data_IF_785800180465
#
_entry.id   IF_785800180465
#
_cell.length_a   1.000
_cell.length_b   1.000
_cell.length_c   1.000
_cell.angle_alpha   90.00
_cell.angle_beta   90.00
_cell.angle_gamma   90.00
#
_symmetry.space_group_name_H-M   'P 1'
#
loop_
_entity.id
_entity.type
_entity.pdbx_description
1 polymer ?
#
# COMPACT_ATOMS: atom_id res chain seq x y z
N UNK A 1 -32.84 6.07 4.23
CA UNK A 1 -31.72 6.03 4.10
C UNK A 1 -31.64 4.52 5.45
N UNK A 2 -31.82 3.52 5.10
CA UNK A 2 -31.59 2.46 6.65
C UNK A 2 -30.51 2.79 7.79
N UNK A 3 -30.94 1.94 8.59
CA UNK A 3 -29.55 1.52 9.81
C UNK A 3 -28.62 1.63 8.99
N UNK A 4 -28.43 0.48 8.10
CA UNK A 4 -27.31 0.12 7.07
C UNK A 4 -26.25 0.93 6.91
N UNK A 5 -26.50 1.81 6.09
CA UNK A 5 -26.46 3.10 5.29
C UNK A 5 -25.55 4.03 6.21
N UNK A 6 -26.19 4.30 7.24
CA UNK A 6 -25.18 5.28 8.07
C UNK A 6 -24.45 4.72 8.79
N UNK A 7 -24.32 3.18 9.14
CA UNK A 7 -23.22 2.72 9.50
C UNK A 7 -22.34 2.63 9.00
N UNK A 8 -22.39 2.37 7.46
CA UNK A 8 -20.99 2.33 6.31
C UNK A 8 -20.75 3.68 5.96
N UNK A 9 -21.62 4.86 6.45
CA UNK A 9 -21.44 6.51 6.25
C UNK A 9 -20.26 6.82 7.49
N UNK A 10 -19.86 5.64 8.61
CA UNK A 10 -19.11 6.40 10.12
C UNK A 10 -17.84 5.47 9.86
N UNK A 11 -16.88 6.10 9.85
CA UNK A 11 -15.68 5.10 10.08
C UNK A 11 -15.59 4.04 11.01
N UNK A 12 -16.22 4.22 12.11
CA UNK A 12 -16.19 3.22 13.26
C UNK A 12 -17.31 2.07 12.85
N UNK A 13 -18.39 1.89 11.51
CA UNK A 13 -19.33 1.04 11.21
C UNK A 13 -18.58 0.46 10.02
N UNK A 14 -17.75 1.22 9.46
CA UNK A 14 -16.66 0.44 8.57
C UNK A 14 -15.89 -0.21 8.66
N UNK A 15 -15.29 0.02 9.93
CA UNK A 15 -14.10 -1.05 10.59
C UNK A 15 -14.62 -1.78 11.10
N UNK A 16 -15.94 -2.21 12.03
CA UNK A 16 -16.68 -3.17 12.90
C UNK A 16 -17.19 -3.76 11.48
N UNK A 17 -17.63 -3.34 10.29
CA UNK A 17 -17.68 -4.37 9.13
C UNK A 17 -16.16 -5.53 9.01
N UNK A 18 -15.42 -4.71 8.44
CA UNK A 18 -14.12 -4.47 8.37
C UNK A 18 -13.81 -6.22 9.69
N UNK A 19 -13.98 -5.83 10.38
CA UNK A 19 -13.22 -6.59 11.82
C UNK A 19 -14.52 -7.95 11.31
N UNK A 20 -15.88 -7.74 11.43
CA UNK A 20 -16.96 -8.74 11.50
C UNK A 20 -16.33 -10.16 10.50
N UNK A 21 -16.08 -9.38 9.01
CA UNK A 21 -15.34 -9.82 7.95
C UNK A 21 -14.38 -10.51 8.63
N UNK A 22 -12.96 -9.89 8.99
CA UNK A 22 -12.00 -10.59 9.11
C UNK A 22 -12.42 -12.13 9.93
N UNK A 23 -13.30 -11.74 11.01
CA UNK A 23 -13.59 -12.85 12.03
C UNK A 23 -14.07 -14.30 11.32
N UNK A 24 -15.51 -13.66 10.05
CA UNK A 24 -16.05 -14.63 9.77
C UNK A 24 -14.72 -15.42 8.45
N UNK A 25 -13.92 -14.74 7.84
CA UNK A 25 -13.26 -14.93 6.90
C UNK A 25 -12.27 -16.17 7.75
N UNK A 26 -11.25 -15.65 8.91
CA UNK A 26 -10.40 -16.69 9.36
C UNK A 26 -11.25 -17.92 10.28
N UNK A 27 -12.23 -18.10 10.71
CA UNK A 27 -13.29 -18.86 10.53
C UNK A 27 -13.07 -19.76 9.72
N UNK A 28 -13.56 -19.36 8.63
CA UNK A 28 -13.81 -20.02 7.02
C UNK A 28 -12.57 -20.97 6.25
N UNK A 29 -11.14 -20.24 6.55
CA UNK A 29 -9.93 -20.18 6.02
C UNK A 29 -9.46 -21.62 7.04
N UNK A 30 -9.92 -21.54 8.24
CA UNK A 30 -9.28 -21.93 9.56
C UNK A 30 -9.91 -23.59 9.06
N UNK A 31 -11.14 -23.83 8.75
CA UNK A 31 -11.72 -24.89 8.58
C UNK A 31 -11.25 -25.17 7.59
N UNK A 32 -11.75 -25.06 6.36
CA UNK A 32 -10.96 -25.29 4.45
C UNK A 32 -9.96 -25.70 4.60
N UNK A 33 -8.55 -25.06 4.82
CA UNK A 33 -7.24 -25.33 4.66
C UNK A 33 -6.76 -25.94 5.72
N UNK A 34 -7.10 -25.57 7.34
CA UNK A 34 -6.43 -26.36 8.21
C UNK A 34 -6.12 -27.97 8.08
N UNK A 35 -7.72 -28.55 7.95
CA UNK A 35 -7.57 -30.11 7.59
C UNK A 35 -6.64 -30.42 6.53
N UNK A 36 -6.48 -29.48 5.13
CA UNK A 36 -5.77 -29.94 4.13
C UNK A 36 -4.29 -30.17 4.76
N UNK A 37 -3.93 -28.62 5.33
CA UNK A 37 -2.12 -28.59 6.32
C UNK A 37 -1.83 -30.04 6.85
N UNK A 38 -2.79 -30.13 7.73
CA UNK A 38 -2.15 -31.45 8.53
C UNK A 38 -2.49 -32.94 7.70
N UNK A 39 -3.05 -33.11 6.38
CA UNK A 39 -3.11 -34.02 5.65
C UNK A 39 -1.83 -33.81 4.70
N UNK A 40 -1.06 -32.78 4.35
CA UNK A 40 -0.44 -32.72 3.67
C UNK A 40 1.44 -32.76 4.53
N UNK A 41 0.81 -32.26 5.51
CA UNK A 41 2.57 -32.53 6.84
C UNK A 41 2.42 -34.15 6.63
N UNK A 42 1.01 -34.82 7.32
CA UNK A 42 1.14 -36.39 7.63
C UNK A 42 1.83 -36.84 6.14
N UNK A 43 0.97 -36.54 5.06
CA UNK A 43 1.77 -37.42 3.74
C UNK A 43 2.76 -37.26 3.66
N UNK A 44 3.17 -35.87 3.66
CA UNK A 44 4.93 -35.92 3.35
C UNK A 44 6.37 -36.09 4.36
N UNK A 45 5.51 -36.73 6.07
CA UNK A 45 6.20 -37.47 6.74
C UNK A 45 6.29 -38.61 6.17
N UNK A 46 5.39 -39.36 6.51
CA UNK A 46 5.39 -40.74 5.54
C UNK A 46 5.80 -40.77 4.08
N UNK A 47 5.65 -39.81 3.25
CA UNK A 47 6.68 -40.27 2.13
C UNK A 47 8.10 -40.28 2.43
N UNK A 48 8.68 -39.20 3.32
CA UNK A 48 9.76 -39.33 3.88
C UNK A 48 10.73 -40.21 4.47
N UNK A 49 9.55 -40.97 5.60
CA UNK A 49 9.85 -42.18 5.96
C UNK A 49 9.93 -43.64 4.99
N UNK A 50 9.18 -43.40 4.25
CA UNK A 50 9.53 -44.61 3.14
C UNK A 50 10.87 -44.11 2.25
N UNK A 51 11.14 -42.83 1.62
CA UNK A 51 12.38 -43.12 1.16
C UNK A 51 13.53 -43.33 2.20
N UNK A 52 13.60 -43.03 3.28
CA UNK A 52 14.61 -43.05 4.10
C UNK A 52 15.19 -44.61 4.87
N UNK A 53 13.63 -45.58 4.69
CA UNK A 53 13.61 -46.84 5.28
C UNK A 53 14.54 -47.34 4.12
N UNK A 54 13.57 -47.57 2.32
CA UNK A 54 14.12 -47.81 1.72
C UNK A 54 15.63 -47.69 1.03
N UNK A 55 16.13 -46.49 1.19
CA UNK A 55 17.51 -45.92 0.99
C UNK A 55 18.38 -46.66 2.39
N UNK A 56 17.83 -47.12 3.67
CA UNK A 56 18.44 -48.02 4.15
C UNK A 56 18.45 -49.32 4.04
N UNK A 57 17.59 -49.99 3.75
CA UNK A 57 17.75 -51.29 3.35
C UNK A 57 18.51 -51.55 1.83
N UNK A 58 18.43 -50.53 0.88
CA UNK A 58 19.60 -50.11 -0.33
C UNK A 58 20.82 -50.55 0.06
N UNK A 59 21.06 -49.55 1.49
CA UNK A 59 22.24 -49.40 1.58
C UNK A 59 22.66 -50.65 2.33
N UNK A 60 22.15 -51.37 3.07
CA UNK A 60 22.37 -52.68 3.54
C UNK A 60 22.63 -53.91 2.63
N UNK A 61 22.39 -53.90 1.60
CA UNK A 61 22.23 -54.86 0.07
C UNK A 61 23.83 -54.64 0.07
N UNK A 62 24.62 -53.29 0.00
CA UNK A 62 26.02 -52.84 -0.30
C UNK A 62 26.21 -52.16 -2.15
N UNK A 63 27.21 -53.04 -2.68
CA UNK A 63 27.44 -52.80 -3.96
C UNK A 63 26.80 -53.48 -5.33
N UNK A 64 25.96 -54.24 -4.96
CA UNK A 64 25.09 -54.45 -5.61
C UNK A 64 23.22 -54.43 -5.42
N UNK A 65 23.10 -53.33 -4.71
CA UNK A 65 22.10 -52.88 -4.90
C UNK A 65 21.43 -51.96 -6.17
N UNK A 66 20.51 -52.09 -6.29
CA UNK A 66 19.48 -51.63 -7.08
C UNK A 66 18.85 -50.20 -7.00
N UNK A 67 19.89 -49.09 -6.87
CA UNK A 67 19.37 -47.86 -6.82
C UNK A 67 18.34 -47.15 -7.70
N UNK A 68 17.90 -47.52 -8.81
CA UNK A 68 16.83 -47.10 -9.29
C UNK A 68 15.55 -47.00 -8.98
N UNK A 69 15.16 -48.29 -8.36
CA UNK A 69 14.40 -48.58 -7.35
C UNK A 69 14.10 -47.06 -6.41
N UNK A 70 15.22 -46.45 -5.74
CA UNK A 70 15.06 -45.12 -4.82
C UNK A 70 14.92 -44.45 -5.80
N UNK A 71 15.40 -44.15 -6.33
CA UNK A 71 15.53 -42.85 -7.72
C UNK A 71 13.70 -42.46 -7.82
N UNK A 72 13.14 -44.13 -8.54
CA UNK A 72 11.75 -43.96 -8.90
C UNK A 72 11.08 -43.33 -8.00
N UNK A 73 10.81 -43.95 -6.30
CA UNK A 73 10.66 -44.15 -5.53
C UNK A 73 10.75 -42.11 -5.07
N UNK A 74 11.46 -41.76 -4.96
CA UNK A 74 11.62 -40.63 -4.84
C UNK A 74 10.98 -39.39 -6.01
N UNK A 75 10.83 -40.33 -6.93
CA UNK A 75 9.98 -39.37 -8.24
C UNK A 75 8.56 -39.31 -7.98
N UNK A 76 7.88 -40.99 -7.64
CA UNK A 76 7.04 -40.55 -7.26
C UNK A 76 6.26 -40.11 -6.29
N UNK A 77 6.77 -39.48 -5.29
CA UNK A 77 7.09 -38.68 -4.31
C UNK A 77 7.47 -36.98 -4.40
N UNK A 78 8.09 -37.12 -5.47
CA UNK A 78 8.58 -35.84 -5.68
C UNK A 78 7.64 -34.67 -5.58
N UNK A 79 6.59 -34.60 -6.25
CA UNK A 79 5.77 -33.28 -6.38
C UNK A 79 4.71 -33.22 -5.33
N UNK A 80 4.30 -34.27 -4.43
CA UNK A 80 4.01 -34.03 -2.93
C UNK A 80 4.75 -33.54 -2.09
N UNK A 81 6.36 -33.76 -2.39
CA UNK A 81 7.36 -33.13 -1.16
C UNK A 81 7.55 -32.37 -1.46
N UNK A 82 7.27 -31.61 -2.75
CA UNK A 82 7.89 -30.08 -3.07
C UNK A 82 6.40 -28.72 -2.83
N UNK A 83 5.33 -29.74 -2.89
CA UNK A 83 4.49 -28.87 -2.34
C UNK A 83 4.27 -28.90 -0.94
N UNK A 84 4.67 -29.91 -0.47
CA UNK A 84 4.51 -29.44 1.35
C UNK A 84 5.81 -28.25 1.41
N UNK A 85 7.33 -28.54 0.92
CA UNK A 85 8.21 -27.35 1.14
C UNK A 85 7.91 -26.51 0.92
N UNK A 86 7.08 -26.14 -0.44
CA UNK A 86 6.29 -25.02 -0.59
C UNK A 86 5.70 -24.05 0.12
N UNK A 87 4.79 -24.76 0.73
CA UNK A 87 4.05 -24.82 1.86
C UNK A 87 4.22 -24.72 3.20
N UNK A 88 5.90 -24.45 3.76
CA UNK A 88 6.31 -24.33 4.68
C UNK A 88 6.07 -25.26 5.74
N UNK A 89 5.45 -26.55 5.31
CA UNK A 89 5.08 -27.79 5.94
C UNK A 89 5.85 -29.00 6.05
N UNK A 90 7.12 -29.03 4.93
CA UNK A 90 8.37 -29.47 5.77
C UNK A 90 9.27 -29.96 6.78
N UNK A 91 9.48 -31.17 7.52
CA UNK A 91 9.96 -30.70 8.83
C UNK A 91 11.27 -31.47 8.46
N UNK A 92 12.32 -30.76 7.51
CA UNK A 92 13.23 -31.06 7.48
C UNK A 92 14.44 -30.56 8.34
N UNK A 93 13.89 -29.50 8.78
CA UNK A 93 14.82 -28.85 10.34
C UNK A 93 14.33 -29.52 10.88
N UNK A 94 15.43 -28.90 12.61
CA UNK A 94 15.19 -29.82 13.56
C UNK A 94 13.75 -29.10 14.58
N UNK A 95 13.17 -28.05 14.42
CA UNK A 95 11.94 -27.53 14.96
C UNK A 95 10.42 -28.09 14.19
N UNK A 96 9.60 -29.00 15.03
CA UNK A 96 8.54 -28.73 14.49
C UNK A 96 7.51 -27.33 14.90
N UNK A 97 7.54 -26.92 13.17
CA UNK A 97 6.81 -25.45 13.47
C UNK A 97 5.36 -25.83 13.74
N UNK A 98 4.02 -25.40 14.40
CA UNK A 98 3.03 -25.13 14.57
C UNK A 98 1.99 -24.80 13.20
N UNK A 99 0.86 -25.46 12.96
CA UNK A 99 0.27 -25.13 11.70
C UNK A 99 0.19 -23.71 11.69
N UNK A 100 0.43 -23.62 10.30
CA UNK A 100 0.22 -22.34 9.93
C UNK A 100 -1.37 -22.03 9.71
N UNK A 101 -2.35 -22.57 9.32
CA UNK A 101 -3.80 -22.65 9.22
C UNK A 101 -4.35 -22.62 10.76
N UNK A 102 -3.78 -22.08 11.59
CA UNK A 102 -4.57 -22.43 12.83
C UNK A 102 -5.56 -20.58 12.63
N UNK A 103 -6.60 -20.51 14.28
CA UNK A 103 -7.55 -19.26 13.82
C UNK A 103 -6.56 -18.12 13.72
N UNK A 104 -5.84 -17.80 14.39
CA UNK A 104 -4.94 -16.41 14.18
C UNK A 104 -4.08 -16.70 12.93
N UNK A 105 -3.49 -17.82 12.61
CA UNK A 105 -2.63 -17.40 11.13
C UNK A 105 -3.34 -17.85 10.13
N UNK A 106 -5.12 -17.88 10.42
CA UNK A 106 -6.12 -17.45 9.26
C UNK A 106 -6.65 -16.21 9.07
N UNK A 107 -6.48 -15.38 10.41
CA UNK A 107 -6.36 -13.92 10.75
C UNK A 107 -5.35 -13.22 10.08
N UNK A 108 -4.57 -13.48 10.75
CA UNK A 108 -3.27 -13.16 9.67
C UNK A 108 -3.24 -13.36 8.48
N UNK A 109 -3.54 -14.36 7.49
CA UNK A 109 -3.86 -14.46 6.22
C UNK A 109 -4.55 -13.81 5.76
N UNK A 110 -5.62 -13.43 6.64
CA UNK A 110 -7.27 -12.27 6.53
C UNK A 110 -6.63 -10.89 5.60
N UNK A 111 -5.94 -10.37 6.94
CA UNK A 111 -5.76 -9.01 7.41
C UNK A 111 -4.49 -8.77 6.01
N UNK A 112 -3.32 -9.67 5.59
CA UNK A 112 -2.41 -9.52 4.70
C UNK A 112 -3.02 -9.10 3.27
N UNK A 113 -4.14 -10.16 2.94
CA UNK A 113 -4.94 -10.34 1.90
C UNK A 113 -5.53 -9.48 1.66
N UNK A 114 -6.14 -8.43 2.59
CA UNK A 114 -7.32 -7.43 2.33
C UNK A 114 -6.44 -6.01 2.10
N UNK A 115 -5.08 -6.20 2.97
CA UNK A 115 -4.13 -5.07 3.18
C UNK A 115 -3.21 -5.15 1.54
N UNK A 116 -4.14 -6.18 0.43
CA UNK A 116 -2.98 -6.35 -0.52
C UNK A 116 -1.21 -6.15 -0.52
N UNK A 117 -0.78 -6.63 0.76
CA UNK A 117 0.57 -6.89 1.36
C UNK A 117 0.92 -8.19 0.59
N UNK A 118 0.15 -9.40 1.11
CA UNK A 118 0.03 -10.79 0.58
C UNK A 118 1.66 -11.27 0.58
N UNK A 119 2.02 -11.29 1.62
CA UNK A 119 4.00 -11.82 1.73
C UNK A 119 3.92 -12.94 1.25
N UNK A 120 3.07 -13.93 1.11
CA UNK A 120 2.78 -15.03 0.31
C UNK A 120 3.52 -16.85 1.32
N UNK A 121 3.50 -16.46 3.16
CA UNK A 121 4.32 -17.22 3.73
C UNK A 121 3.22 -18.34 4.32
N UNK A 122 1.85 -17.40 4.02
CA UNK A 122 0.51 -18.46 4.56
C UNK A 122 -0.58 -18.36 3.25
N UNK A 123 -0.85 -19.15 2.31
CA UNK A 123 -1.54 -19.07 1.01
C UNK A 123 -2.24 -20.14 1.09
N UNK A 124 -3.46 -20.39 0.35
CA UNK A 124 -4.39 -21.82 0.58
C UNK A 124 -4.23 -22.21 -0.47
N UNK A 125 -3.68 -23.46 -0.54
CA UNK A 125 -3.11 -24.52 -1.22
C UNK A 125 -4.56 -25.43 -1.90
N UNK A 126 -5.87 -24.94 -0.91
CA UNK A 126 -7.18 -25.80 -1.87
C UNK A 126 -8.01 -24.93 -3.11
N UNK A 127 -8.32 -26.05 -3.95
CA UNK A 127 -9.04 -25.53 -5.01
C UNK A 127 -10.11 -24.60 -3.50
N UNK A 128 -10.66 -24.80 -3.08
CA UNK A 128 -11.73 -24.36 -2.19
C UNK A 128 -11.57 -23.21 -1.77
N UNK A 129 -10.16 -22.96 -0.93
CA UNK A 129 -9.57 -21.96 -0.06
C UNK A 129 -9.35 -21.24 -1.38
N UNK A 130 -9.24 -20.83 -2.47
CA UNK A 130 -8.39 -20.08 -3.09
C UNK A 130 -10.01 -19.55 -3.95
N UNK A 131 -10.86 -20.62 -4.52
CA UNK A 131 -12.40 -19.64 -5.08
C UNK A 131 -12.71 -18.59 -3.52
N UNK A 132 -12.51 -19.33 -2.62
CA UNK A 132 -13.06 -18.45 -1.32
C UNK A 132 -12.12 -16.85 -1.46
N UNK A 133 -11.21 -17.37 -1.34
CA UNK A 133 -10.22 -15.80 -1.51
C UNK A 133 -10.20 -15.19 -2.26
N UNK A 134 -10.63 -15.47 -3.64
CA UNK A 134 -11.13 -14.89 -4.71
C UNK A 134 -12.63 -13.77 -3.97
N UNK A 135 -13.71 -14.56 -3.77
CA UNK A 135 -15.16 -14.22 -2.91
C UNK A 135 -14.59 -13.33 -2.18
N UNK A 136 -13.95 -13.29 -1.28
CA UNK A 136 -13.79 -12.90 -0.02
C UNK A 136 -12.71 -11.31 -0.58
N UNK A 137 -11.74 -11.43 -1.50
CA UNK A 137 -11.16 -10.36 -1.66
C UNK A 137 -11.89 -9.38 -2.51
N UNK A 138 -12.76 -9.71 -3.44
CA UNK A 138 -13.77 -8.78 -4.18
C UNK A 138 -14.86 -7.96 -3.00
N UNK A 139 -14.69 -8.05 -1.60
CA UNK A 139 -15.36 -7.31 -0.76
C UNK A 139 -14.77 -6.82 0.04
N UNK A 140 -13.39 -7.67 0.80
CA UNK A 140 -13.08 -7.08 1.81
C UNK A 140 -11.66 -5.72 1.28
N UNK A 141 -11.18 -6.39 -0.17
CA UNK A 141 -10.17 -5.39 -0.30
C UNK A 141 -11.06 -3.61 -0.78
N UNK A 142 -11.59 -3.49 -1.07
CA UNK A 142 -12.37 -2.04 -1.31
C UNK A 142 -13.09 -1.65 -0.12
N UNK A 143 -13.33 -2.73 0.85
CA UNK A 143 -14.04 -2.03 2.63
C UNK A 143 -12.59 -1.46 3.05
N UNK A 144 -11.84 -2.37 2.88
CA UNK A 144 -10.28 -1.91 3.56
C UNK A 144 -9.82 -0.26 3.11
N UNK A 145 -9.66 -0.70 1.74
CA UNK A 145 -9.39 0.75 1.14
C UNK A 145 -10.44 2.13 1.95
N UNK A 146 -11.43 1.93 1.53
CA UNK A 146 -12.18 2.65 2.88
C UNK A 146 -12.00 3.76 3.93
N UNK A 147 -11.32 2.32 4.66
CA UNK A 147 -11.14 2.77 5.86
C UNK A 147 -9.89 3.37 5.98
N UNK A 148 -8.70 3.14 5.32
CA UNK A 148 -7.41 3.05 5.41
C UNK A 148 -7.53 4.76 4.87
N UNK A 149 -8.45 5.10 4.10
CA UNK A 149 -8.83 6.77 3.48
C UNK A 149 -9.15 7.56 4.26
N UNK A 150 -10.20 6.80 5.38
CA UNK A 150 -10.88 7.77 6.03
C UNK A 150 -9.87 7.82 7.46
N UNK A 151 -8.84 7.13 7.71
CA UNK A 151 -8.43 6.95 8.69
C UNK A 151 -6.81 8.28 8.17
N UNK A 152 -6.31 7.74 7.00
CA UNK A 152 -5.36 8.85 6.52
C UNK A 152 -5.69 10.51 6.45
N UNK A 153 -7.17 10.45 6.27
CA UNK A 153 -7.79 11.88 6.66
C UNK A 153 -7.83 12.37 8.37
N UNK A 154 -8.41 11.54 8.90
CA UNK A 154 -8.24 11.60 10.27
C UNK A 154 -6.60 11.71 10.87
N UNK A 155 -5.71 11.12 10.48
CA UNK A 155 -4.39 11.45 10.96
C UNK A 155 -4.11 13.06 10.35
N UNK A 156 -4.14 13.30 9.13
CA UNK A 156 -3.85 14.67 8.69
C UNK A 156 -4.65 15.62 9.39
N UNK A 157 -6.11 15.35 9.93
CA UNK A 157 -6.58 16.70 11.21
C UNK A 157 -5.90 16.27 12.28
N UNK A 158 -6.17 15.73 12.75
CA UNK A 158 -4.97 15.22 13.99
C UNK A 158 -3.30 16.39 14.25
N UNK A 159 -2.64 16.13 12.99
CA UNK A 159 -1.43 16.44 13.06
C UNK A 159 -1.86 18.11 12.67
N UNK A 160 -3.11 18.28 11.92
CA UNK A 160 -3.23 19.69 11.50
C UNK A 160 -3.71 20.54 12.94
N UNK A 161 -4.54 19.54 14.34
CA UNK A 161 -4.61 20.30 15.53
C UNK A 161 -3.64 20.22 16.00
N UNK A 162 -2.71 19.39 15.89
CA UNK A 162 -1.18 19.25 16.48
C UNK A 162 -0.26 20.50 16.17
N UNK A 163 -0.24 20.74 14.82
CA UNK A 163 0.42 22.17 14.59
C UNK A 163 -0.39 23.61 15.30
N UNK A 164 -1.33 23.08 14.67
CA UNK A 164 -2.31 24.52 15.38
C UNK A 164 -1.71 24.81 16.90
N UNK A 165 -2.11 23.92 17.79
CA UNK A 165 -2.04 23.93 19.18
C UNK A 165 -0.35 24.34 19.31
N UNK A 166 0.40 23.96 18.86
CA UNK A 166 1.78 24.77 19.14
C UNK A 166 2.00 26.25 18.58
N UNK A 167 1.35 26.50 17.69
CA UNK A 167 1.55 27.58 16.92
C UNK A 167 0.37 28.70 18.36
N UNK A 168 -0.26 27.94 18.71
CA UNK A 168 -1.04 28.86 20.07
C UNK A 168 0.03 29.01 21.19
N UNK A 169 0.84 28.11 21.19
CA UNK A 169 1.68 27.92 22.43
C UNK A 169 2.99 28.82 22.57
N UNK A 170 3.36 29.43 20.91
CA UNK A 170 4.27 29.90 20.73
C UNK A 170 4.57 31.40 20.70
N UNK A 171 3.74 32.07 21.41
CA UNK A 171 3.26 33.18 21.74
C UNK A 171 3.12 34.16 20.14
N UNK A 172 2.74 33.69 18.76
CA UNK A 172 2.93 34.15 17.33
C UNK A 172 2.00 35.17 17.80
N UNK A 173 1.71 36.61 17.50
CA UNK A 173 0.67 37.79 17.12
C UNK A 173 -0.52 37.34 16.59
N UNK A 174 -1.43 37.68 17.18
CA UNK A 174 -2.90 37.06 17.10
C UNK A 174 -3.12 37.66 15.58
N UNK A 175 -2.11 38.28 14.92
CA UNK A 175 -3.09 38.72 13.32
C UNK A 175 -2.31 37.54 12.73
N UNK A 176 -1.27 37.05 12.67
CA UNK A 176 -1.16 35.73 11.86
C UNK A 176 -1.56 34.46 11.93
N UNK A 177 -2.10 34.13 13.35
CA UNK A 177 -3.00 33.18 13.75
C UNK A 177 -4.31 33.35 13.14
N UNK A 178 -5.14 34.50 13.46
CA UNK A 178 -6.10 34.68 12.30
C UNK A 178 -6.37 34.46 11.03
N UNK A 179 -4.92 35.19 10.07
CA UNK A 179 -4.77 34.91 8.79
C UNK A 179 -4.60 33.07 8.60
N UNK A 180 -4.10 32.76 9.70
CA UNK A 180 -3.87 30.62 9.61
C UNK A 180 -5.40 30.31 9.28
N UNK A 181 -5.62 30.64 10.70
CA UNK A 181 -7.73 30.28 10.61
C UNK A 181 -8.67 30.82 9.04
N UNK A 182 -8.24 31.90 8.76
CA UNK A 182 -9.26 32.70 7.93
C UNK A 182 -8.53 31.71 6.19
N UNK A 183 -7.48 31.62 6.43
CA UNK A 183 -7.15 30.82 5.10
C UNK A 183 -7.76 29.46 4.73
N UNK A 184 -8.87 29.06 5.88
CA UNK A 184 -9.82 28.16 5.22
C UNK A 184 -9.32 26.69 4.74
N UNK A 185 -7.76 26.78 4.60
CA UNK A 185 -7.11 25.65 3.80
C UNK A 185 -7.67 24.12 4.19
N UNK A 186 -7.88 23.74 3.79
CA UNK A 186 -8.08 22.11 3.95
C UNK A 186 -6.26 22.06 4.21
N UNK A 187 -5.72 21.80 5.33
CA UNK A 187 -4.72 21.49 5.58
C UNK A 187 -4.00 20.76 4.83
N UNK A 188 -3.35 21.10 3.40
CA UNK A 188 -2.29 20.54 2.30
C UNK A 188 -1.58 20.31 3.14
N UNK A 189 -0.71 19.11 3.97
CA UNK A 189 0.80 18.85 4.21
C UNK A 189 1.31 18.94 2.74
N UNK A 190 2.12 19.56 3.38
CA UNK A 190 3.10 19.93 1.53
C UNK A 190 3.89 18.19 1.49
N UNK A 191 3.79 17.65 0.23
CA UNK A 191 4.48 16.45 0.04
C UNK A 191 5.52 15.94 1.20
N UNK A 192 6.55 17.40 0.94
CA UNK A 192 7.78 16.86 1.91
C UNK A 192 7.64 16.52 3.34
N UNK A 193 6.48 16.72 4.14
CA UNK A 193 6.12 16.76 5.30
C UNK A 193 5.29 15.35 5.15
N UNK A 194 4.47 14.93 5.05
CA UNK A 194 3.87 13.53 4.28
C UNK A 194 5.06 12.51 4.28
N UNK A 195 5.87 12.73 3.09
CA UNK A 195 6.92 12.08 3.11
C UNK A 195 8.07 12.01 4.28
N UNK A 196 8.33 13.30 5.37
CA UNK A 196 8.98 13.06 5.98
C UNK A 196 8.14 12.11 7.63
N UNK A 197 7.14 12.37 7.59
CA UNK A 197 6.82 11.42 8.74
C UNK A 197 6.57 10.03 7.79
N UNK A 198 6.49 9.54 6.85
CA UNK A 198 6.78 8.16 6.18
C UNK A 198 8.16 7.84 6.74
N UNK A 199 9.23 8.43 6.13
CA UNK A 199 10.42 8.78 6.64
C UNK A 199 10.40 8.03 8.04
N UNK A 200 10.15 8.68 9.01
CA UNK A 200 10.52 8.64 10.57
C UNK A 200 9.43 7.63 11.18
N UNK A 201 8.22 7.33 10.53
CA UNK A 201 7.34 5.89 11.15
C UNK A 201 8.53 4.78 9.97
N UNK A 202 9.52 4.83 9.22
CA UNK A 202 9.73 3.62 8.90
C UNK A 202 10.84 3.48 9.80
N UNK A 203 12.03 4.60 9.89
CA UNK A 203 13.04 4.95 10.86
C UNK A 203 12.24 3.84 12.27
N UNK A 204 11.35 4.42 12.90
CA UNK A 204 10.79 4.09 14.20
C UNK A 204 10.45 2.23 14.37
N UNK A 205 10.62 1.73 12.96
CA UNK A 205 10.31 0.53 12.90
C UNK A 205 11.52 -0.67 13.62
N UNK A 206 12.53 0.20 13.42
CA UNK A 206 13.54 -0.35 13.97
C UNK A 206 13.49 -0.64 16.04
N UNK A 207 13.15 0.36 16.52
CA UNK A 207 12.73 0.19 17.72
C UNK A 207 11.18 -0.82 17.79
N UNK A 208 10.87 -0.47 16.93
CA UNK A 208 9.85 -1.35 17.28
C UNK A 208 9.65 -2.90 17.38
N UNK A 209 10.38 -3.46 16.26
CA UNK A 209 10.77 -4.73 16.15
C UNK A 209 12.02 -5.53 17.17
N UNK A 210 13.25 -4.39 17.09
CA UNK A 210 14.71 -4.41 17.51
C UNK A 210 14.32 -4.92 18.97
N UNK A 211 13.02 -4.68 19.79
CA UNK A 211 13.22 -4.45 20.81
C UNK A 211 11.78 -4.60 21.39
N UNK A 212 10.65 -4.49 20.60
CA UNK A 212 9.09 -5.12 20.74
C UNK A 212 8.53 -6.18 20.68
N UNK A 213 9.46 -6.94 19.70
CA UNK A 213 8.49 -7.93 19.13
C UNK A 213 9.58 -9.43 19.35
N UNK A 214 9.68 -9.74 20.80
CA UNK A 214 10.07 -11.24 20.88
C UNK A 214 11.54 -11.64 20.54
N UNK A 215 11.37 -12.57 19.61
CA UNK A 215 12.22 -13.46 19.14
C UNK A 215 13.00 -12.69 17.82
N UNK A 216 12.13 -12.27 17.31
CA UNK A 216 12.40 -11.41 16.15
C UNK A 216 13.17 -10.34 16.15
N UNK A 217 13.23 -9.72 17.85
CA UNK A 217 14.14 -8.46 18.32
C UNK A 217 16.17 -9.46 18.19
N UNK A 218 16.14 -10.38 18.23
CA UNK A 218 17.56 -11.31 18.26
C UNK A 218 17.94 -11.46 16.98
N UNK A 219 16.90 -11.26 16.34
CA UNK A 219 17.23 -11.81 14.83
C UNK A 219 17.55 -10.83 13.90
N UNK A 220 17.08 -10.25 13.70
CA UNK A 220 16.81 -8.44 12.88
C UNK A 220 17.67 -7.48 13.28
N UNK A 221 18.46 -7.38 12.73
CA UNK A 221 18.80 -5.69 12.26
C UNK A 221 18.03 -4.79 12.39
N UNK A 222 18.23 -3.67 12.50
CA UNK A 222 17.32 -2.05 13.08
C UNK A 222 17.17 -1.84 11.30
N UNK A 223 18.22 -2.07 10.24
CA UNK A 223 17.93 -1.76 8.98
C UNK A 223 16.98 -2.58 8.20
N UNK A 224 16.89 -4.54 9.19
CA UNK A 224 16.05 -5.35 8.39
C UNK A 224 14.81 -4.91 8.75
N UNK A 225 14.26 -4.35 10.05
CA UNK A 225 13.44 -3.97 10.82
C UNK A 225 12.41 -2.73 9.74
N UNK A 226 13.47 -1.69 9.38
CA UNK A 226 13.18 -0.20 8.39
C UNK A 226 12.83 -1.04 6.72
N UNK A 227 13.34 -2.09 6.44
CA UNK A 227 13.04 -2.58 5.08
C UNK A 227 11.96 -3.08 5.07
N UNK A 228 11.62 -4.18 6.19
CA UNK A 228 10.57 -4.98 6.73
C UNK A 228 9.68 -4.22 6.25
N UNK A 229 9.31 -3.02 7.14
CA UNK A 229 8.34 -1.76 7.29
C UNK A 229 8.40 -1.53 5.88
N UNK A 230 8.95 -1.17 5.20
CA UNK A 230 9.14 -0.15 4.00
C UNK A 230 8.63 -1.27 3.29
N UNK A 231 9.35 -2.54 2.68
CA UNK A 231 7.97 -3.50 1.78
C UNK A 231 6.60 -3.73 2.08
N UNK A 232 6.09 -3.50 3.42
CA UNK A 232 5.29 -3.89 4.08
C UNK A 232 3.60 -2.31 4.15
N UNK A 233 4.38 -1.37 4.22
CA UNK A 233 3.83 0.01 3.95
C UNK A 233 3.57 0.22 2.77
N UNK A 234 4.30 -0.19 1.87
CA UNK A 234 4.08 0.40 0.47
C UNK A 234 3.37 -0.81 -0.12
N UNK A 235 3.08 -2.29 0.59
CA UNK A 235 2.40 -2.91 0.16
C UNK A 235 3.28 -3.99 -1.01
N UNK A 236 4.45 -3.85 -1.32
CA UNK A 236 5.26 -5.04 -1.92
C UNK A 236 5.03 -6.73 -1.61
N UNK A 237 5.00 -6.41 -0.40
CA UNK A 237 4.92 -7.52 0.64
C UNK A 237 6.07 -8.59 0.23
N UNK A 238 6.94 -8.62 -0.42
CA UNK A 238 7.74 -9.87 -0.85
C UNK A 238 8.11 -10.96 0.08
N UNK A 239 7.83 -10.75 1.49
CA UNK A 239 8.06 -12.26 2.44
C UNK A 239 9.19 -12.84 2.86
N UNK A 240 10.28 -12.23 2.10
CA UNK A 240 11.86 -12.74 2.45
C UNK A 240 11.82 -12.43 3.54
N UNK A 241 11.68 -11.58 4.39
CA UNK A 241 12.02 -11.30 6.03
C UNK A 241 9.92 -11.50 6.59
N UNK A 242 9.67 -11.57 7.84
CA UNK A 242 8.80 -11.49 8.02
C UNK A 242 8.55 -11.89 9.67
N UNK A 243 8.38 -11.07 10.68
CA UNK A 243 8.60 -11.57 12.13
C UNK A 243 7.86 -13.29 12.41
N UNK A 244 9.16 -13.62 12.68
CA UNK A 244 8.87 -14.56 13.45
C UNK A 244 8.96 -14.97 15.01
N UNK A 245 7.69 -14.85 15.39
CA UNK A 245 7.68 -14.87 17.06
C UNK A 245 6.20 -15.48 17.16
N UNK A 246 5.62 -15.41 18.72
CA UNK A 246 4.37 -15.38 18.93
C UNK A 246 3.64 -14.81 17.75
N UNK A 247 2.13 -15.70 17.61
CA UNK A 247 1.26 -15.62 16.62
C UNK A 247 0.57 -13.94 16.64
N UNK A 248 0.78 -13.83 18.91
CA UNK A 248 0.45 -12.32 19.03
C UNK A 248 0.69 -11.58 18.81
N UNK A 249 2.04 -11.91 18.82
CA UNK A 249 3.09 -10.28 18.43
C UNK A 249 3.13 -10.05 16.78
N UNK A 250 2.81 -10.89 15.99
CA UNK A 250 2.76 -11.18 14.72
C UNK A 250 1.54 -10.23 14.13
N UNK A 251 0.79 -10.56 14.70
CA UNK A 251 -0.82 -9.77 14.98
C UNK A 251 -0.40 -8.49 15.29
N UNK A 252 0.33 -8.30 16.67
CA UNK A 252 0.50 -6.71 17.05
C UNK A 252 1.36 -6.11 15.75
N UNK A 253 2.25 -6.58 15.29
CA UNK A 253 2.70 -6.09 13.87
C UNK A 253 2.21 -5.80 12.76
N UNK A 254 0.87 -6.22 12.79
CA UNK A 254 0.14 -5.97 10.91
C UNK A 254 -0.55 -4.69 11.96
N UNK A 255 -0.87 -4.14 13.37
CA UNK A 255 -1.48 -3.45 13.79
C UNK A 255 -0.62 -2.04 13.19
N UNK A 256 0.58 -2.42 13.62
CA UNK A 256 1.57 -1.21 13.39
C UNK A 256 1.33 -1.02 11.67
N UNK A 257 1.90 -2.10 10.99
CA UNK A 257 1.67 -1.91 9.44
C UNK A 257 0.21 -0.89 9.12
N UNK A 258 -0.49 -1.18 9.63
CA UNK A 258 -2.12 -0.53 9.71
C UNK A 258 -1.75 0.77 9.37
N UNK A 259 -1.20 1.08 10.61
CA UNK A 259 -1.16 2.88 10.73
C UNK A 259 -0.02 3.34 9.61
N UNK A 260 1.26 2.55 9.11
CA UNK A 260 1.56 3.16 8.22
C UNK A 260 1.20 2.81 6.75
N UNK A 261 0.13 1.70 6.67
CA UNK A 261 -0.41 1.81 5.41
C UNK A 261 -1.18 3.18 5.14
N UNK A 262 -1.82 3.88 6.22
CA UNK A 262 -2.44 4.84 6.39
C UNK A 262 -1.73 6.35 6.00
N UNK A 263 -0.56 6.20 6.52
CA UNK A 263 0.54 7.29 6.29
C UNK A 263 1.06 7.19 4.99
N UNK A 264 1.04 5.82 4.00
CA UNK A 264 1.75 5.71 3.13
C UNK A 264 0.48 6.20 2.19
N UNK A 265 -0.94 5.60 2.82
CA UNK A 265 -2.11 6.24 1.46
C UNK A 265 -2.37 8.11 1.89
N UNK A 266 -1.62 8.60 2.89
CA UNK A 266 -1.62 10.26 2.50
C UNK A 266 -0.88 10.62 1.86
N UNK A 267 0.59 9.79 2.01
CA UNK A 267 1.50 10.43 0.86
C UNK A 267 0.97 10.10 -0.39
N UNK A 268 0.55 8.75 -1.41
CA UNK A 268 -0.18 8.86 -2.48
C UNK A 268 -0.90 10.08 -2.84
N UNK A 269 -2.28 10.18 -1.91
CA UNK A 269 -2.83 11.29 -2.05
C UNK A 269 -2.51 12.19 -2.44
N UNK A 270 -1.28 12.74 -1.86
CA UNK A 270 -1.00 14.21 -1.76
C UNK A 270 -0.15 14.34 -2.93
N UNK A 271 0.67 12.89 -3.68
CA UNK A 271 1.55 13.18 -4.71
C UNK A 271 0.64 12.87 -5.80
N UNK A 272 -0.60 12.20 -5.93
CA UNK A 272 -1.61 12.35 -6.88
C UNK A 272 -2.21 13.86 -7.37
N UNK A 273 -2.43 14.45 -6.14
CA UNK A 273 -2.84 15.83 -6.14
C UNK A 273 -2.25 16.63 -6.98
N UNK A 274 -0.87 16.59 -6.44
CA UNK A 274 0.07 17.64 -6.57
C UNK A 274 0.85 17.09 -8.51
N UNK A 275 0.43 15.82 -8.79
CA UNK A 275 0.87 15.71 -10.53
C UNK A 275 -0.56 15.93 -11.08
N UNK A 276 -1.55 16.21 -10.71
CA UNK A 276 -2.82 16.29 -11.16
C UNK A 276 -2.37 17.94 -11.71
N UNK A 277 -2.18 18.64 -10.54
CA UNK A 277 -2.08 20.29 -9.88
C UNK A 277 -1.03 20.67 -11.27
N UNK A 278 0.20 20.01 -11.27
CA UNK A 278 1.39 20.18 -12.43
C UNK A 278 0.51 19.76 -14.22
N UNK A 279 -0.44 19.21 -14.07
CA UNK A 279 -0.40 18.09 -15.30
C UNK A 279 -1.59 19.49 -15.84
N UNK A 280 -2.49 20.17 -14.97
CA UNK A 280 -3.84 21.04 -15.10
C UNK A 280 -2.89 22.50 -15.65
N UNK A 281 -2.10 22.76 -14.74
CA UNK A 281 -1.01 23.98 -15.39
C UNK A 281 -0.26 23.93 -16.51
N UNK A 282 0.17 22.64 -16.96
CA UNK A 282 0.75 22.51 -18.39
C UNK A 282 -0.14 22.37 -19.52
N UNK A 283 -1.11 21.58 -19.21
CA UNK A 283 -2.76 21.75 -20.27
C UNK A 283 -2.99 23.34 -20.39
N UNK A 284 -3.01 23.85 -18.69
CA UNK A 284 -3.82 25.33 -19.54
C UNK A 284 -2.75 26.25 -20.07
N UNK A 285 -1.26 26.43 -19.89
CA UNK A 285 -0.35 26.92 -20.35
C UNK A 285 -0.43 27.11 -21.77
N UNK A 286 -0.84 25.23 -22.44
CA UNK A 286 -0.20 24.83 -23.94
C UNK A 286 -1.82 25.75 -24.76
N UNK A 287 -2.84 25.49 -24.06
CA UNK A 287 -4.12 26.01 -24.39
C UNK A 287 -3.90 27.74 -24.63
N UNK A 288 -3.52 28.43 -23.28
CA UNK A 288 -3.32 30.33 -23.65
C UNK A 288 -2.14 30.16 -24.36
N UNK A 289 -1.39 29.39 -25.07
CA UNK A 289 -0.24 29.75 -26.32
C UNK A 289 -0.75 29.42 -27.38
N UNK A 290 -1.81 28.32 -27.64
CA UNK A 290 -2.66 27.98 -28.69
C UNK A 290 -4.06 29.47 -28.76
N UNK A 291 -4.62 29.79 -27.81
CA UNK A 291 -5.37 31.06 -27.97
C UNK A 291 -5.03 32.47 -28.24
N UNK A 292 -3.70 32.37 -27.33
CA UNK A 292 -2.73 33.71 -28.21
C UNK A 292 -2.46 33.25 -29.54
N UNK A 293 -1.64 31.98 -30.07
CA UNK A 293 -1.35 32.25 -31.20
C UNK A 293 -2.63 32.86 -32.40
N UNK A 294 -3.88 32.02 -32.27
CA UNK A 294 -4.62 32.44 -32.72
C UNK A 294 -5.31 34.04 -32.84
N UNK A 295 -5.34 34.56 -31.31
CA UNK A 295 -5.91 35.94 -31.81
C UNK A 295 -4.92 36.72 -32.22
N UNK A 296 -3.63 36.57 -31.75
CA UNK A 296 -2.29 36.97 -32.74
C UNK A 296 -2.64 36.88 -34.29
N UNK A 297 -3.11 36.06 -34.63
CA UNK A 297 -3.24 36.09 -36.26
C UNK A 297 -4.95 36.35 -36.90
N UNK A 298 -5.90 37.25 -35.58
CA UNK A 298 -7.20 37.50 -35.73
C UNK A 298 -6.78 39.10 -35.96
N UNK A 299 -6.06 38.97 -35.03
CA UNK A 299 -5.40 40.79 -35.34
C UNK A 299 -4.89 41.47 -36.43
N UNK A 300 -4.09 40.53 -36.91
CA UNK A 300 -2.84 40.79 -38.31
C UNK A 300 -4.08 40.69 -39.16
N UNK A 301 -4.71 40.32 -39.32
CA UNK A 301 -5.50 40.16 -40.54
C UNK A 301 -6.50 41.44 -40.47
N UNK A 302 -7.04 42.21 -39.30
CA UNK A 302 -7.98 43.29 -39.23
C UNK A 302 -6.90 44.28 -39.64
N UNK A 303 -5.55 44.54 -39.26
CA UNK A 303 -5.12 45.51 -39.02
C UNK A 303 -4.42 45.54 -41.07
N UNK A 304 -4.27 44.92 -41.98
CA UNK A 304 -4.30 44.29 -42.73
C UNK A 304 -5.14 44.76 -43.68
N UNK A 305 -6.82 45.04 -43.08
CA UNK A 305 -7.38 45.30 -44.59
C UNK A 305 -7.82 46.99 -44.08
N UNK A 306 -7.21 47.37 -42.64
CA UNK A 306 -7.44 48.87 -42.34
C UNK A 306 -6.18 50.11 -43.08
N UNK A 307 -4.94 49.30 -43.50
CA UNK A 307 -4.20 49.67 -44.11
C UNK A 307 -4.40 49.94 -45.77
N UNK A 308 -5.09 48.87 -46.26
CA UNK A 308 -5.13 48.95 -47.90
C UNK A 308 -6.11 50.24 -48.16
N UNK A 309 -6.97 50.69 -47.78
CA UNK A 309 -8.58 51.39 -47.57
C UNK A 309 -8.11 53.42 -47.86
N UNK A 310 -7.05 53.45 -47.26
CA UNK A 310 -6.60 54.74 -46.86
C UNK A 310 -5.10 55.38 -48.04
N UNK A 311 -5.04 55.15 -49.18
CA UNK A 311 -3.92 54.94 -50.01
C UNK A 311 -4.62 55.75 -50.86
N UNK A 312 -5.42 56.11 -51.61
CA UNK A 312 -5.74 57.17 -52.51
C UNK A 312 -6.82 58.26 -52.16
N UNK A 313 -6.57 59.62 -51.72
CA UNK A 313 -7.18 60.70 -51.85
C UNK A 313 -6.64 61.55 -50.89
N UNK A 314 -6.31 62.99 -51.93
CA UNK A 314 -6.00 64.35 -50.99
C UNK A 314 -4.65 64.75 -50.86
N UNK A 315 -3.78 64.89 -51.84
CA UNK A 315 -3.04 65.55 -52.18
C UNK A 315 -3.72 66.73 -52.42
N UNK A 316 -4.32 67.89 -51.42
CA UNK A 316 -4.23 69.13 -52.09
C UNK A 316 -4.70 70.05 -50.44
N UNK A 317 -3.64 70.61 -49.95
CA UNK A 317 -3.89 71.74 -49.70
C UNK A 317 -2.48 72.59 -48.79
N UNK A 318 -2.03 73.29 -49.39
CA UNK A 318 -0.76 74.27 -48.95
C UNK A 318 -1.22 75.35 -47.55
N UNK A 319 -0.63 75.48 -46.80
CA UNK A 319 -0.54 76.94 -46.10
C UNK A 319 -1.24 77.47 -45.39
N UNK A 320 -0.77 78.41 -44.39
CA UNK A 320 -1.05 78.76 -42.66
C UNK A 320 -1.26 78.09 -42.05
N UNK A 321 -0.94 78.64 -40.36
CA UNK A 321 -0.06 79.95 -40.08
C UNK A 321 0.20 79.49 -38.60
N UNK A 322 1.04 80.16 -37.77
CA UNK A 322 1.28 80.96 -36.33
C UNK A 322 0.92 79.73 -35.48
N UNK A 323 2.14 79.59 -34.73
CA UNK A 323 2.09 79.82 -33.24
C UNK A 323 1.41 81.21 -32.56
N UNK A 324 0.43 81.33 -31.68
CA UNK A 324 1.62 80.91 -30.40
C UNK A 324 1.10 80.01 -28.71
N UNK A 325 2.12 79.95 -28.18
CA UNK A 325 1.56 79.59 -26.39
C UNK A 325 0.34 80.39 -26.15
N UNK A 326 -0.03 79.92 -25.05
CA UNK A 326 0.40 80.38 -23.09
C UNK A 326 -0.40 79.37 -22.46
N UNK A 327 0.59 79.17 -21.61
CA UNK A 327 0.38 79.28 -19.57
C UNK A 327 -0.01 77.36 -19.45
#
# INVERSE_FOLDING_TARGET
MGRLGQLLNSTAGLSICLLILTLAGAYIFNKVEGAAEIRTRIQAAKARQRIFVLAQELADEGDDADWSKLVAQVDKYRNKLLQAWKAGNDELGAEIKPPSWSFWGSLYYCITLFTTIGYGNVFPSTTTGRIVTVCYGLIAIPLCSMVINRISKAIARLLKAIYLMTLDTSGIPIGLRDAYHRAGTDFDFSLITSFGLLVIYAIFSGVVYCWGIGETASAWSPLDAVYFAFISITSIGLGDIVPSSDVFLNLASLAYIFVGLALMNLFFTRLIQLTEAQLERIGGSATDVVGASQVGSGNQMQSRYALGASGRFAASALANSTTPNYH
#
